data_IF_496256494880
#
_entry.id   IF_496256494880
#
_cell.length_a   1.000
_cell.length_b   1.000
_cell.length_c   1.000
_cell.angle_alpha   90.00
_cell.angle_beta   90.00
_cell.angle_gamma   90.00
#
_symmetry.space_group_name_H-M   'P 1'
#
loop_
_entity.id
_entity.type
_entity.pdbx_description
1 polymer ?
#
# COMPACT_ATOMS: atom_id res chain seq x y z
N UNK A 1 1.68 3.84 -4.65
CA UNK A 1 1.85 4.54 -5.81
C UNK A 1 2.12 3.55 -7.29
N UNK A 2 2.75 2.51 -6.87
CA UNK A 2 2.74 1.33 -8.52
C UNK A 2 1.32 0.81 -8.58
N UNK A 3 0.64 0.72 -7.43
CA UNK A 3 -0.43 -0.30 -7.43
C UNK A 3 -1.66 0.66 -8.18
N UNK A 4 -1.89 1.87 -8.18
CA UNK A 4 -2.61 2.98 -8.74
C UNK A 4 -2.01 2.90 -10.56
N UNK A 5 -1.40 2.58 -10.60
CA UNK A 5 -0.75 3.34 -12.05
C UNK A 5 -1.34 2.27 -13.04
N UNK A 6 -0.94 1.17 -12.68
CA UNK A 6 -0.97 -0.19 -13.36
C UNK A 6 -2.88 -0.06 -13.64
N UNK A 7 -3.63 0.10 -12.79
CA UNK A 7 -5.31 -0.16 -13.62
C UNK A 7 -5.89 1.03 -14.82
N UNK A 8 -4.99 2.17 -14.49
CA UNK A 8 -5.13 3.42 -15.12
C UNK A 8 -4.32 3.10 -16.75
N UNK A 9 -3.32 2.63 -16.62
CA UNK A 9 -2.55 2.25 -18.14
C UNK A 9 -3.10 1.35 -18.32
N UNK A 10 -3.68 0.40 -18.08
CA UNK A 10 -4.20 -0.59 -18.40
C UNK A 10 -6.03 -0.75 -19.39
N UNK A 11 -6.16 0.39 -18.40
CA UNK A 11 -7.72 0.95 -18.89
C UNK A 11 -7.11 1.86 -20.35
N UNK A 12 -6.17 2.33 -20.52
CA UNK A 12 -5.84 3.11 -21.85
C UNK A 12 -4.80 2.29 -22.83
N UNK A 13 -4.53 0.70 -22.42
CA UNK A 13 -4.16 -0.43 -23.51
C UNK A 13 -4.91 -0.93 -24.15
N UNK A 14 -5.24 -0.29 -25.32
CA UNK A 14 -5.78 -1.21 -26.38
C UNK A 14 -4.56 -1.68 -26.98
N UNK A 15 -3.63 -1.81 -27.03
CA UNK A 15 -2.38 -2.56 -28.45
C UNK A 15 -1.63 -3.21 -27.67
N UNK A 16 -1.05 -4.00 -28.41
CA UNK A 16 -0.13 -5.15 -27.79
C UNK A 16 0.87 -4.55 -26.98
N UNK A 17 1.79 -3.96 -27.59
CA UNK A 17 2.85 -2.69 -26.91
C UNK A 17 2.32 -2.22 -26.05
N UNK A 18 1.27 -1.45 -25.38
CA UNK A 18 0.39 -0.67 -24.43
C UNK A 18 0.43 -1.40 -23.41
N UNK A 19 -0.03 -2.68 -23.56
CA UNK A 19 -0.03 -3.63 -22.73
C UNK A 19 1.31 -4.14 -22.20
N UNK A 20 2.26 -4.53 -23.11
CA UNK A 20 3.39 -4.74 -22.49
C UNK A 20 4.45 -3.65 -21.04
N UNK A 21 4.04 -2.66 -21.61
CA UNK A 21 4.50 -1.79 -20.74
C UNK A 21 3.27 -1.54 -19.73
N UNK A 22 2.08 -1.72 -19.63
CA UNK A 22 1.30 -1.47 -18.60
C UNK A 22 1.80 -3.07 -17.65
N UNK A 23 2.47 -3.86 -18.34
CA UNK A 23 3.00 -5.26 -17.10
C UNK A 23 4.29 -5.37 -16.44
N UNK A 24 5.03 -4.70 -17.50
CA UNK A 24 6.66 -3.78 -16.97
C UNK A 24 6.15 -2.77 -15.78
N UNK A 25 5.78 -1.61 -15.91
CA UNK A 25 5.38 -0.79 -14.75
C UNK A 25 4.67 -2.06 -13.28
N UNK A 26 3.69 -3.09 -13.72
CA UNK A 26 3.30 -3.50 -12.87
C UNK A 26 4.35 -4.03 -12.04
N UNK A 27 5.39 -4.97 -13.09
CA UNK A 27 6.49 -6.04 -12.42
C UNK A 27 7.31 -5.03 -11.13
N UNK A 28 7.50 -3.37 -11.57
CA UNK A 28 8.55 -2.56 -11.07
C UNK A 28 7.57 -2.35 -9.52
N UNK A 29 6.43 -2.55 -9.14
CA UNK A 29 5.53 -2.91 -7.87
C UNK A 29 6.25 -3.78 -6.86
N UNK A 30 7.50 -5.32 -7.45
CA UNK A 30 7.93 -5.70 -6.35
C UNK A 30 8.91 -5.20 -5.45
N UNK A 31 9.34 -4.25 -6.24
CA UNK A 31 10.76 -3.32 -5.08
C UNK A 31 10.38 -3.07 -4.08
N UNK A 32 9.26 -2.91 -3.42
CA UNK A 32 8.10 -2.56 -2.47
C UNK A 32 8.10 -3.69 -1.31
N UNK A 33 8.16 -4.47 -2.13
CA UNK A 33 7.30 -6.09 -1.36
C UNK A 33 7.90 -6.59 0.17
N UNK A 34 9.79 -6.96 -0.32
CA UNK A 34 10.43 -7.28 0.31
C UNK A 34 10.35 -6.17 1.33
N UNK A 35 10.71 -4.77 1.33
CA UNK A 35 10.44 -3.54 2.48
C UNK A 35 9.47 -3.69 3.07
N UNK A 36 8.29 -3.70 2.84
CA UNK A 36 6.91 -4.10 3.41
C UNK A 36 7.26 -5.08 4.34
N UNK A 37 7.24 -6.44 3.89
CA UNK A 37 7.42 -7.50 4.82
C UNK A 37 8.30 -7.90 5.74
N UNK A 38 9.59 -7.01 5.90
CA UNK A 38 10.70 -6.46 6.54
C UNK A 38 10.14 -5.37 7.74
N UNK A 39 9.40 -4.44 7.25
CA UNK A 39 8.99 -3.54 8.27
C UNK A 39 7.76 -4.23 9.22
N UNK A 40 7.25 -5.43 9.15
CA UNK A 40 5.80 -6.13 9.42
C UNK A 40 6.68 -6.63 10.23
N UNK A 41 7.83 -7.67 9.98
CA UNK A 41 8.83 -8.17 11.32
C UNK A 41 9.47 -7.81 11.61
N UNK A 42 10.00 -6.39 11.99
CA UNK A 42 10.35 -5.35 12.58
C UNK A 42 9.71 -4.82 13.48
N UNK A 43 8.44 -4.76 13.28
CA UNK A 43 6.90 -4.28 14.20
C UNK A 43 6.88 -4.92 15.53
N UNK A 44 7.06 -6.61 15.32
CA UNK A 44 7.13 -7.52 15.90
C UNK A 44 7.69 -7.89 17.31
N UNK A 45 7.01 -8.14 18.21
CA UNK A 45 8.01 -8.48 19.23
C UNK A 45 8.50 -10.34 19.30
N UNK A 46 9.50 -10.65 19.85
CA UNK A 46 10.16 -11.70 19.13
C UNK A 46 9.09 -12.88 19.97
N UNK A 47 8.62 -12.61 21.01
CA UNK A 47 7.63 -13.45 21.39
C UNK A 47 6.21 -14.28 21.25
N UNK A 48 5.61 -13.20 20.88
CA UNK A 48 4.44 -13.07 19.90
C UNK A 48 4.63 -13.01 18.24
N UNK A 49 5.65 -12.68 17.60
CA UNK A 49 5.87 -12.89 15.72
C UNK A 49 4.66 -13.38 15.26
N UNK A 50 4.66 -14.57 15.34
CA UNK A 50 3.60 -15.69 14.77
C UNK A 50 2.31 -15.26 14.94
N UNK A 51 1.79 -14.93 15.77
CA UNK A 51 0.19 -14.25 16.17
C UNK A 51 0.32 -12.96 15.77
N UNK A 52 1.06 -12.16 15.90
CA UNK A 52 1.31 -10.52 15.52
C UNK A 52 1.41 -10.51 13.44
N UNK A 53 1.83 -11.53 13.09
CA UNK A 53 2.01 -11.66 11.90
C UNK A 53 0.80 -12.65 11.05
N UNK A 54 0.58 -13.42 11.86
CA UNK A 54 -0.81 -13.77 11.56
C UNK A 54 -1.79 -13.13 11.46
N UNK A 55 -2.22 -12.18 12.72
CA UNK A 55 -3.65 -11.55 12.41
C UNK A 55 -3.15 -10.67 11.49
N UNK A 56 -1.66 -9.63 11.21
CA UNK A 56 -1.77 -8.76 9.80
C UNK A 56 -2.01 -9.49 8.86
N UNK A 57 -1.85 -10.67 8.45
CA UNK A 57 -2.51 -11.30 7.27
C UNK A 57 -3.78 -12.05 7.10
N UNK A 58 -4.50 -12.41 8.56
CA UNK A 58 -6.29 -12.49 8.37
C UNK A 58 -6.67 -11.06 8.13
N UNK A 59 -7.01 -9.86 8.71
CA UNK A 59 -7.13 -9.04 8.09
C UNK A 59 -7.46 -8.66 7.00
N UNK A 60 -5.86 -8.62 6.48
CA UNK A 60 -5.46 -8.18 5.15
C UNK A 60 -6.53 -9.20 4.24
N UNK A 61 -6.23 -10.09 4.44
CA UNK A 61 -7.05 -11.64 2.94
C UNK A 61 -8.49 -11.30 3.13
N UNK A 62 -8.85 -10.86 4.88
CA UNK A 62 -10.76 -10.39 4.88
C UNK A 62 -10.73 -9.26 4.10
N UNK A 63 -10.24 -8.05 4.11
CA UNK A 63 -10.47 -6.80 3.22
C UNK A 63 -9.96 -7.19 2.08
N UNK A 64 -8.99 -7.71 0.95
CA UNK A 64 -9.01 -8.21 0.10
C UNK A 64 -9.96 -8.95 -0.52
N UNK A 65 -10.41 -9.75 0.23
CA UNK A 65 -11.74 -11.17 -0.18
C UNK A 65 -12.94 -10.18 -0.57
N UNK A 66 -13.15 -8.84 0.29
CA UNK A 66 -14.03 -8.17 0.73
C UNK A 66 -14.21 -7.40 -0.94
N UNK A 67 -13.09 -7.06 -1.20
CA UNK A 67 -12.19 -5.69 -2.25
C UNK A 67 -12.68 -6.47 -3.93
N UNK A 68 -12.64 -7.91 -3.63
CA UNK A 68 -12.56 -8.78 -4.74
C UNK A 68 -14.23 -9.24 -5.01
N UNK A 69 -15.24 -8.98 -3.99
CA UNK A 69 -16.59 -9.33 -4.23
C UNK A 69 -16.81 -8.60 -5.04
N UNK A 70 -16.58 -7.32 -3.94
CA UNK A 70 -17.34 -5.70 -4.48
C UNK A 70 -16.46 -5.68 -6.24
N UNK A 71 -15.47 -5.83 -6.54
CA UNK A 71 -14.98 -5.92 -7.55
C UNK A 71 -15.51 -6.70 -8.78
N UNK A 72 -15.96 -8.29 -8.37
CA UNK A 72 -16.74 -8.76 -9.64
C UNK A 72 -18.23 -8.19 -9.47
N UNK A 73 -18.97 -7.31 -8.43
CA UNK A 73 -20.25 -6.86 -8.29
C UNK A 73 -20.13 -5.58 -9.56
N UNK A 74 -19.09 -4.84 -9.25
CA UNK A 74 -18.50 -4.07 -10.26
C UNK A 74 -18.84 -3.93 -11.83
N UNK A 75 -17.83 -5.51 -11.53
CA UNK A 75 -17.71 -5.98 -13.40
C UNK A 75 -19.04 -6.33 -14.14
N UNK A 76 -19.74 -6.46 -13.40
CA UNK A 76 -20.87 -7.04 -13.49
C UNK A 76 -21.53 -5.99 -14.45
N UNK A 77 -21.75 -4.89 -13.58
CA UNK A 77 -22.21 -3.21 -14.39
C UNK A 77 -21.65 -2.97 -15.28
N UNK A 78 -20.30 -2.86 -15.06
CA UNK A 78 -19.38 -2.27 -16.63
C UNK A 78 -18.21 -2.37 -16.01
N UNK A 79 -16.87 -3.09 -16.76
CA UNK A 79 -15.37 -3.17 -16.69
C UNK A 79 -15.30 -1.81 -16.01
N UNK A 80 -15.64 -0.42 -17.17
CA UNK A 80 -15.05 0.45 -16.90
C UNK A 80 -15.34 0.91 -15.36
N UNK A 81 -16.55 1.04 -14.27
CA UNK A 81 -16.55 1.39 -13.28
C UNK A 81 -15.68 0.79 -12.70
N UNK A 82 -15.36 -0.63 -12.65
CA UNK A 82 -14.51 -1.62 -11.65
C UNK A 82 -12.75 -0.60 -11.58
N UNK A 83 -12.41 -0.50 -13.15
CA UNK A 83 -11.20 0.06 -13.03
C UNK A 83 -11.30 1.67 -12.60
N UNK A 84 -12.02 2.79 -12.57
CA UNK A 84 -12.20 3.96 -12.03
C UNK A 84 -12.35 3.53 -10.68
N UNK A 85 -13.28 2.68 -9.99
CA UNK A 85 -13.28 2.20 -8.76
C UNK A 85 -11.81 1.62 -8.31
N UNK A 86 -11.19 1.00 -8.34
CA UNK A 86 -9.76 0.39 -8.50
C UNK A 86 -8.79 1.82 -7.89
N UNK A 87 -8.66 2.39 -9.07
CA UNK A 87 -8.33 4.00 -9.54
C UNK A 87 -8.42 4.66 -7.78
N UNK A 88 -9.69 4.89 -7.47
CA UNK A 88 -10.00 5.74 -6.66
C UNK A 88 -9.39 5.19 -5.53
N UNK A 89 -9.52 3.81 -4.74
CA UNK A 89 -9.13 3.30 -3.59
C UNK A 89 -7.81 3.61 -4.09
N UNK A 90 -7.05 3.49 -5.18
CA UNK A 90 -5.31 3.60 -5.23
C UNK A 90 -5.06 4.48 -4.49
N UNK A 91 -5.80 5.58 -5.21
CA UNK A 91 -5.31 7.23 -4.95
C UNK A 91 -5.57 7.72 -3.24
N UNK A 92 -6.76 7.47 -2.87
CA UNK A 92 -7.01 7.19 -1.45
C UNK A 92 -6.47 6.66 -0.90
N UNK A 93 -5.31 5.24 -0.86
CA UNK A 93 -4.39 4.66 -0.41
C UNK A 93 -3.41 5.58 -0.41
N UNK A 94 -3.04 5.63 -1.41
CA UNK A 94 -1.72 6.83 -1.63
C UNK A 94 -1.55 8.07 -1.07
N UNK A 95 -2.77 8.61 -0.73
CA UNK A 95 -2.65 9.97 0.30
C UNK A 95 -2.68 9.81 1.34
N UNK A 96 -3.49 8.49 1.91
CA UNK A 96 -3.28 8.31 3.55
C UNK A 96 -2.03 7.51 3.63
N UNK A 97 -1.28 6.88 2.81
CA UNK A 97 -0.13 6.56 3.34
C UNK A 97 1.22 7.59 3.39
N UNK A 98 0.54 8.60 2.08
CA UNK A 98 1.68 10.03 2.33
C UNK A 98 1.02 11.13 3.42
N UNK A 99 -0.07 10.59 4.25
CA UNK A 99 -0.32 11.57 5.04
C UNK A 99 0.17 10.95 6.37
N UNK A 100 0.26 9.73 6.68
CA UNK A 100 0.39 8.78 7.99
C UNK A 100 2.48 9.66 7.63
N UNK A 101 2.74 8.84 6.62
CA UNK A 101 3.98 8.80 6.70
C UNK A 101 4.90 10.28 6.84
N UNK A 102 3.99 11.08 6.71
CA UNK A 102 4.36 12.69 6.92
C UNK A 102 4.24 12.92 8.53
N UNK A 103 3.30 12.64 9.28
CA UNK A 103 2.92 12.48 10.51
C UNK A 103 3.82 11.42 11.20
N UNK A 104 4.40 10.57 11.21
CA UNK A 104 5.47 9.68 11.53
C UNK A 104 6.75 10.75 11.62
N UNK A 105 7.22 10.62 10.43
CA UNK A 105 8.40 11.61 9.92
C UNK A 105 8.41 13.30 11.21
N UNK A 106 7.34 13.80 11.16
CA UNK A 106 7.48 15.09 12.29
C UNK A 106 7.29 14.63 13.36
N UNK A 107 6.66 13.58 14.22
CA UNK A 107 6.83 12.74 15.31
C UNK A 107 8.34 12.63 15.70
N UNK A 108 8.96 11.78 14.86
CA UNK A 108 10.09 11.31 15.16
C UNK A 108 11.55 12.55 14.97
N UNK A 109 11.01 13.88 14.30
CA UNK A 109 12.21 14.70 14.47
C UNK A 109 11.65 15.54 15.52
N UNK A 110 10.67 15.94 16.00
CA UNK A 110 10.18 16.27 17.77
C UNK A 110 10.77 15.43 18.61
N UNK A 111 10.66 14.18 18.61
CA UNK A 111 11.49 13.35 19.59
C UNK A 111 12.75 13.40 19.84
N UNK A 112 13.40 13.51 18.42
CA UNK A 112 14.80 13.64 18.26
C UNK A 112 14.97 15.02 19.19
N UNK A 113 14.68 15.95 18.67
CA UNK A 113 15.02 17.67 19.03
C UNK A 113 14.74 17.51 20.45
N UNK A 114 13.72 16.90 21.14
CA UNK A 114 13.65 16.88 22.82
C UNK A 114 14.58 16.01 23.83
N UNK A 115 15.43 14.63 22.97
CA UNK A 115 16.35 14.20 23.51
C UNK A 115 17.81 14.66 23.43
N UNK A 116 17.81 15.61 22.31
CA UNK A 116 19.31 16.43 22.25
C UNK A 116 19.13 17.77 23.25
N UNK A 117 17.57 18.26 23.06
CA UNK A 117 17.77 19.50 24.77
C UNK A 117 17.72 18.11 25.87
N UNK A 118 17.35 17.32 25.93
CA UNK A 118 17.51 16.60 27.55
C UNK A 118 19.32 16.28 27.79
N UNK A 119 19.86 15.73 26.64
CA UNK A 119 21.48 15.70 26.89
C UNK A 119 22.27 16.99 26.69
N UNK A 120 22.00 17.89 26.58
CA UNK A 120 22.34 19.31 26.83
C UNK A 120 22.00 19.70 28.41
N UNK A 121 21.24 19.73 28.77
CA UNK A 121 20.25 19.72 30.24
C UNK A 121 21.07 18.92 31.89
N UNK A 122 21.97 18.09 30.73
CA UNK A 122 23.04 17.25 31.66
C UNK A 122 24.47 17.69 31.38
#
# INVERSE_FOLDING_TARGET
MMFTLFPFVLLFSRSFPALMLAFFIRGLKEFGDTSRKALIVSYCEPERRGQMIGAYYLVRDLVVSVGAILGAYLWSRSPATNFLGAAAFGIAGTVLYLRATRKERRKARENIKLDISRLRLK
#
